data_IF_127797677290
#
_entry.id   IF_127797677290
#
_cell.length_a   1.000
_cell.length_b   1.000
_cell.length_c   1.000
_cell.angle_alpha   90.00
_cell.angle_beta   90.00
_cell.angle_gamma   90.00
#
_symmetry.space_group_name_H-M   'P 1'
#
loop_
_entity.id
_entity.type
_entity.pdbx_description
1 polymer ?
#
# COMPACT_ATOMS: atom_id res chain seq x y z
N UNK A 1 -3.70 9.01 -2.14
CA UNK A 1 -3.82 9.72 -3.29
C UNK A 1 -4.59 8.49 -3.82
N UNK A 2 -5.37 8.89 -4.10
CA UNK A 2 -6.59 8.15 -5.13
C UNK A 2 -6.38 8.75 -6.18
N UNK A 3 -6.39 7.20 -7.14
CA UNK A 3 -6.27 7.04 -8.61
C UNK A 3 -7.36 6.96 -8.91
N UNK A 4 -8.27 8.33 -9.91
CA UNK A 4 -9.40 8.43 -10.55
C UNK A 4 -10.50 8.91 -9.25
N UNK A 5 -10.24 9.98 -8.88
CA UNK A 5 -11.48 10.49 -7.32
C UNK A 5 -12.53 10.73 -7.75
N UNK A 6 -13.51 11.20 -9.09
CA UNK A 6 -14.03 11.64 -9.64
C UNK A 6 -15.02 9.98 -9.56
N UNK A 7 -14.19 8.89 -9.76
CA UNK A 7 -15.29 7.86 -9.83
C UNK A 7 -15.73 7.17 -8.36
N UNK A 8 -15.44 7.62 -7.40
CA UNK A 8 -15.54 7.85 -5.77
C UNK A 8 -15.88 9.01 -4.97
N UNK A 9 -16.07 9.63 -5.79
CA UNK A 9 -16.69 10.86 -5.15
C UNK A 9 -17.52 10.98 -4.77
N UNK A 10 -18.97 10.37 -5.39
CA UNK A 10 -20.10 9.94 -4.44
C UNK A 10 -20.22 9.26 -3.57
N UNK A 11 -19.47 7.86 -3.40
CA UNK A 11 -18.97 6.99 -2.32
C UNK A 11 -18.45 8.06 -1.14
N UNK A 12 -17.61 8.60 -0.99
CA UNK A 12 -16.19 9.62 -0.54
C UNK A 12 -17.88 10.81 -0.02
N UNK A 13 -18.32 11.47 -0.64
CA UNK A 13 -19.74 12.17 -0.48
C UNK A 13 -20.60 11.69 0.32
N UNK A 14 -20.64 10.38 0.24
CA UNK A 14 -21.70 9.57 0.95
C UNK A 14 -20.97 9.19 2.33
N UNK A 15 -20.14 8.50 2.83
CA UNK A 15 -19.24 8.39 3.30
C UNK A 15 -19.16 9.94 4.19
N UNK A 16 -18.56 10.72 3.69
CA UNK A 16 -19.00 12.10 4.50
C UNK A 16 -19.88 12.30 5.52
N UNK A 17 -21.14 12.01 4.55
CA UNK A 17 -22.47 12.84 5.08
C UNK A 17 -23.00 11.79 6.28
N UNK A 18 -22.39 10.84 6.16
CA UNK A 18 -22.86 9.51 7.22
C UNK A 18 -22.26 10.36 8.34
N UNK A 19 -20.97 10.26 8.33
CA UNK A 19 -19.92 10.10 9.75
C UNK A 19 -19.93 11.28 9.99
N UNK A 20 -20.43 12.65 9.25
CA UNK A 20 -21.33 14.14 9.63
C UNK A 20 -22.25 13.92 10.68
N UNK A 21 -23.01 13.20 10.15
CA UNK A 21 -24.31 12.81 10.81
C UNK A 21 -24.74 11.79 12.30
N UNK A 22 -23.03 10.94 12.31
CA UNK A 22 -22.65 10.02 13.28
C UNK A 22 -22.58 11.24 14.49
N UNK A 23 -22.31 11.95 14.62
CA UNK A 23 -22.57 12.62 16.21
C UNK A 23 -21.54 14.24 15.93
N UNK A 24 -20.96 14.64 17.07
CA UNK A 24 -20.21 15.85 17.03
C UNK A 24 -18.58 15.30 17.08
N UNK A 25 -18.20 14.41 17.92
CA UNK A 25 -17.30 14.09 17.79
C UNK A 25 -16.84 13.13 16.45
N UNK A 26 -17.76 12.63 15.41
CA UNK A 26 -16.94 12.36 13.80
C UNK A 26 -17.35 13.66 13.54
N UNK A 27 -17.75 14.31 13.76
CA UNK A 27 -17.97 15.64 12.65
C UNK A 27 -16.45 16.64 12.83
N UNK A 28 -15.88 16.48 14.43
CA UNK A 28 -14.79 17.44 14.80
C UNK A 28 -13.61 16.48 14.05
N UNK A 29 -13.75 15.13 14.19
CA UNK A 29 -12.44 14.15 13.46
C UNK A 29 -12.45 14.48 11.77
N UNK A 30 -13.83 14.15 11.43
CA UNK A 30 -13.70 14.95 9.52
C UNK A 30 -13.46 16.05 9.71
N UNK A 31 -13.64 17.09 9.98
CA UNK A 31 -13.31 18.58 10.08
C UNK A 31 -11.25 18.35 10.01
N UNK A 32 -11.20 17.91 11.13
CA UNK A 32 -9.24 17.41 11.43
C UNK A 32 -8.76 17.27 10.25
N UNK A 33 -9.32 15.64 9.73
CA UNK A 33 -8.72 15.36 8.59
C UNK A 33 -8.83 15.85 7.27
N UNK A 34 -10.09 16.92 7.65
CA UNK A 34 -10.27 17.76 5.93
C UNK A 34 -9.52 19.03 6.09
N UNK A 35 -9.26 19.27 6.97
CA UNK A 35 -8.08 21.12 7.53
C UNK A 35 -6.80 20.02 7.34
N UNK A 36 -6.08 18.81 7.41
CA UNK A 36 -5.03 17.95 7.53
C UNK A 36 -4.99 17.89 6.25
N UNK A 37 -5.54 17.04 5.87
CA UNK A 37 -5.81 16.79 4.44
C UNK A 37 -5.31 17.84 2.89
N UNK A 38 -6.24 18.53 3.52
CA UNK A 38 -6.19 19.97 2.22
C UNK A 38 -4.77 20.62 2.59
N UNK A 39 -4.01 20.79 4.04
CA UNK A 39 -2.54 21.89 4.05
C UNK A 39 -1.87 20.75 2.91
N UNK A 40 -1.26 19.04 3.70
CA UNK A 40 -0.85 17.91 2.65
C UNK A 40 -1.39 18.60 1.29
N UNK A 41 -2.47 17.67 0.90
CA UNK A 41 -2.85 18.09 -0.72
C UNK A 41 -2.23 19.74 -1.20
N UNK A 42 -2.34 20.94 -0.37
CA UNK A 42 -1.38 21.73 -0.98
C UNK A 42 -0.03 22.01 -0.91
N UNK A 43 0.49 21.27 -0.81
CA UNK A 43 1.99 21.32 0.00
C UNK A 43 2.39 22.18 1.00
N UNK A 44 2.03 22.82 1.92
CA UNK A 44 1.71 23.51 2.95
C UNK A 44 2.63 23.09 4.16
N UNK A 45 3.63 23.83 4.62
CA UNK A 45 4.58 23.17 5.66
C UNK A 45 4.10 22.59 6.62
N UNK A 46 3.78 21.58 7.70
CA UNK A 46 3.31 21.21 8.19
C UNK A 46 4.10 21.87 9.42
N UNK A 47 3.06 22.99 10.58
CA UNK A 47 3.55 23.85 11.49
C UNK A 47 3.38 22.90 13.20
N UNK A 48 4.16 23.46 14.01
CA UNK A 48 3.98 23.03 15.36
C UNK A 48 2.56 22.76 15.63
N UNK A 49 1.52 23.64 15.19
CA UNK A 49 -0.07 23.36 15.28
C UNK A 49 -0.59 22.32 14.70
N UNK A 50 -0.03 21.61 13.30
CA UNK A 50 -0.48 20.73 12.43
C UNK A 50 -0.25 19.66 13.11
N UNK A 51 1.40 19.51 13.95
CA UNK A 51 1.58 18.41 14.34
C UNK A 51 0.59 18.17 15.71
N UNK A 52 0.31 18.73 16.51
CA UNK A 52 -0.47 19.07 17.62
C UNK A 52 -1.76 18.66 17.15
N UNK A 53 -2.68 18.95 16.25
CA UNK A 53 -3.75 18.61 15.21
C UNK A 53 -3.56 16.90 15.19
N UNK A 54 -2.50 16.12 14.37
CA UNK A 54 -2.71 15.14 14.14
C UNK A 54 -2.14 14.21 15.67
N UNK A 55 -1.25 14.52 16.17
CA UNK A 55 -1.76 13.63 17.71
C UNK A 55 -2.49 13.47 18.20
N UNK A 56 -3.40 14.46 18.57
CA UNK A 56 -4.80 14.73 19.05
C UNK A 56 -5.65 13.74 18.42
N UNK A 57 -5.44 14.03 16.81
CA UNK A 57 -6.30 12.70 16.22
C UNK A 57 -5.69 11.45 16.21
N UNK A 58 -4.55 11.11 16.30
CA UNK A 58 -3.95 10.13 16.93
C UNK A 58 -4.92 9.32 18.19
N UNK A 59 -4.71 10.27 19.49
CA UNK A 59 -4.94 10.17 20.56
C UNK A 59 -6.70 9.69 20.56
N UNK A 60 -7.20 10.27 19.90
CA UNK A 60 -8.96 9.93 20.05
C UNK A 60 -8.86 8.44 19.30
N UNK A 61 -8.25 8.36 18.41
CA UNK A 61 -8.15 7.08 17.38
C UNK A 61 -7.99 5.94 18.18
N UNK A 62 -7.00 6.25 18.99
CA UNK A 62 -6.49 5.20 19.46
C UNK A 62 -7.24 4.91 20.70
N UNK A 63 -8.16 5.78 21.66
CA UNK A 63 -9.24 5.61 22.70
C UNK A 63 -10.24 5.09 22.11
N UNK A 64 -10.93 5.07 21.00
CA UNK A 64 -11.26 4.53 20.09
C UNK A 64 -11.33 2.66 19.64
N UNK A 65 -9.93 2.81 19.26
CA UNK A 65 -9.64 1.15 19.09
C UNK A 65 -9.24 0.53 20.40
N UNK A 66 -9.41 0.94 21.30
CA UNK A 66 -9.36 0.63 22.92
C UNK A 66 -10.96 0.07 23.24
N UNK A 67 -11.52 1.17 22.83
CA UNK A 67 -13.35 0.85 23.35
C UNK A 67 -13.92 -0.07 22.60
N UNK A 68 -13.50 -0.52 21.42
CA UNK A 68 -13.84 -0.78 20.27
C UNK A 68 -13.51 -2.21 20.69
N UNK A 69 -12.72 -2.97 21.13
CA UNK A 69 -12.15 -4.20 21.02
C UNK A 69 -12.50 -4.96 21.77
N UNK A 70 -13.83 -4.19 22.96
CA UNK A 70 -14.60 -5.13 23.96
C UNK A 70 -16.28 -5.53 23.59
N UNK A 71 -16.54 -4.58 22.13
CA UNK A 71 -17.67 -4.25 21.33
C UNK A 71 -18.16 -5.80 21.43
N UNK A 72 -19.66 -6.27 22.06
CA UNK A 72 -20.05 -7.17 21.55
C UNK A 72 -20.24 -7.67 19.76
N UNK A 73 -21.51 -8.17 19.53
CA UNK A 73 -21.19 -9.27 18.22
C UNK A 73 -22.78 -8.85 17.53
N UNK A 74 -23.27 -7.77 17.96
CA UNK A 74 -24.59 -7.55 17.96
C UNK A 74 -24.28 -6.38 16.43
N UNK A 75 -25.43 -5.89 15.85
CA UNK A 75 -25.82 -5.13 14.69
C UNK A 75 -25.11 -4.00 14.57
N UNK A 76 -25.19 -3.27 15.85
CA UNK A 76 -25.04 -1.88 15.97
C UNK A 76 -23.46 -1.90 17.09
N UNK A 77 -22.93 -2.94 17.50
CA UNK A 77 -20.98 -3.25 17.70
C UNK A 77 -20.80 -3.33 16.37
N UNK A 78 -21.11 -4.27 15.52
CA UNK A 78 -20.53 -4.69 14.20
C UNK A 78 -20.54 -2.75 13.50
N UNK A 79 -21.41 -1.92 13.46
CA UNK A 79 -21.69 -0.61 13.00
C UNK A 79 -20.71 0.23 13.39
N UNK A 80 -20.79 0.24 14.87
CA UNK A 80 -19.60 0.99 15.56
C UNK A 80 -18.20 0.60 15.21
N UNK A 81 -17.65 -0.60 15.15
CA UNK A 81 -15.91 -1.29 14.72
C UNK A 81 -15.99 -0.69 13.32
N UNK A 82 -16.88 -0.64 12.72
CA UNK A 82 -16.73 -0.26 10.73
C UNK A 82 -16.48 1.30 11.14
N UNK A 83 -16.92 2.39 12.39
CA UNK A 83 -16.97 3.33 12.48
C UNK A 83 -15.65 3.42 12.37
N UNK A 84 -14.91 2.95 13.95
CA UNK A 84 -13.70 2.80 14.63
C UNK A 84 -12.29 2.46 13.38
N UNK A 85 -12.96 1.60 12.25
CA UNK A 85 -11.84 1.40 11.34
C UNK A 85 -11.54 2.43 10.26
N UNK A 86 -13.08 2.67 10.35
CA UNK A 86 -12.89 3.87 9.06
C UNK A 86 -12.30 5.20 9.37
N UNK A 87 -12.04 5.80 10.24
CA UNK A 87 -11.12 6.46 11.69
C UNK A 87 -9.68 6.61 11.57
N UNK A 88 -9.70 4.98 11.82
CA UNK A 88 -8.17 4.40 12.11
C UNK A 88 -7.63 4.46 10.69
N UNK A 89 -7.85 4.07 9.57
CA UNK A 89 -7.38 4.08 7.95
C UNK A 89 -7.24 5.64 7.82
N UNK A 90 -8.26 6.42 7.64
CA UNK A 90 -8.17 7.88 7.40
C UNK A 90 -6.74 8.72 8.25
N UNK A 91 -6.82 7.93 9.00
CA UNK A 91 -5.72 8.51 10.13
C UNK A 91 -4.38 7.42 10.01
N UNK A 92 -3.98 6.65 9.14
CA UNK A 92 -2.87 6.27 8.80
C UNK A 92 -2.32 6.93 7.32
N UNK A 93 -3.70 7.07 6.49
CA UNK A 93 -3.36 7.64 5.68
C UNK A 93 -2.66 9.04 5.87
N UNK A 94 -2.98 9.86 6.64
CA UNK A 94 -2.09 11.10 7.37
C UNK A 94 -0.84 11.14 7.77
N UNK A 95 -0.35 9.54 8.54
CA UNK A 95 0.43 9.32 9.04
C UNK A 95 1.62 8.98 8.09
N UNK A 96 0.99 8.23 6.97
CA UNK A 96 1.89 7.79 6.05
C UNK A 96 2.52 9.14 5.44
N UNK A 97 1.71 10.21 5.45
CA UNK A 97 3.10 11.56 4.16
C UNK A 97 3.18 12.35 5.74
N UNK A 98 2.96 12.25 6.77
CA UNK A 98 3.40 13.51 7.64
C UNK A 98 4.28 12.62 8.66
N UNK A 99 4.02 11.62 8.90
CA UNK A 99 4.87 11.16 10.37
C UNK A 99 5.89 10.03 9.89
N UNK A 100 6.56 9.99 11.03
CA UNK A 100 7.71 8.97 10.92
C UNK A 100 6.81 7.55 10.80
N UNK A 101 7.82 6.60 10.10
CA UNK A 101 7.27 4.95 9.67
C UNK A 101 6.04 3.62 10.77
N UNK A 102 7.22 4.58 11.69
CA UNK A 102 6.51 3.19 13.22
C UNK A 102 5.12 3.84 13.48
N UNK A 103 5.18 5.29 13.69
CA UNK A 103 3.83 5.43 13.81
C UNK A 103 2.53 4.76 13.11
N UNK A 104 2.23 5.18 12.01
CA UNK A 104 1.07 4.20 11.30
C UNK A 104 1.21 2.52 10.86
N UNK A 105 2.73 2.27 11.54
CA UNK A 105 2.97 0.85 11.63
C UNK A 105 1.77 0.26 13.07
N UNK A 106 2.12 1.32 13.83
CA UNK A 106 1.78 0.79 15.37
C UNK A 106 -0.14 0.96 14.94
N UNK A 107 -0.55 1.90 14.58
CA UNK A 107 -1.87 2.38 14.18
C UNK A 107 -2.70 0.87 13.82
N UNK A 108 -1.21 0.54 12.40
CA UNK A 108 -1.83 -0.93 11.90
C UNK A 108 -2.09 -2.06 13.20
N UNK A 109 -1.23 -2.61 13.42
CA UNK A 109 -0.98 -2.95 14.72
C UNK A 109 -2.23 -2.98 15.50
N UNK A 110 -2.35 -1.77 16.32
CA UNK A 110 -3.66 -1.56 17.16
C UNK A 110 -4.67 -1.92 16.67
N UNK A 111 -5.22 -1.79 15.10
CA UNK A 111 -6.73 -1.91 14.39
C UNK A 111 -7.04 -3.45 14.07
N UNK A 112 -5.69 -4.25 14.04
CA UNK A 112 -5.75 -5.34 13.99
C UNK A 112 -6.90 -6.42 14.41
N UNK A 113 -7.34 -6.31 15.97
CA UNK A 113 -8.04 -7.05 16.55
C UNK A 113 -9.56 -6.57 15.79
N UNK A 114 -9.91 -5.41 15.83
CA UNK A 114 -11.00 -4.84 15.26
C UNK A 114 -11.35 -4.77 13.59
N UNK A 115 -10.69 -5.17 12.93
CA UNK A 115 -10.37 -5.93 11.39
C UNK A 115 -10.41 -7.11 11.57
N UNK A 116 -9.93 -8.05 12.06
CA UNK A 116 -10.02 -9.24 12.33
C UNK A 116 -11.54 -9.72 12.82
N UNK A 117 -12.59 -9.15 14.05
CA UNK A 117 -14.07 -9.66 13.84
C UNK A 117 -14.79 -9.19 13.01
N UNK A 118 -14.35 -7.69 12.12
CA UNK A 118 -15.40 -7.70 10.60
C UNK A 118 -15.15 -8.67 9.62
N UNK A 119 -14.34 -9.68 9.91
CA UNK A 119 -14.08 -10.57 9.07
C UNK A 119 -14.91 -11.90 9.44
N UNK A 120 -15.50 -12.85 7.99
CA UNK A 120 -16.12 -13.47 8.02
C UNK A 120 -16.06 -14.73 8.75
N UNK A 121 -14.46 -14.87 8.69
CA UNK A 121 -13.55 -15.97 8.81
C UNK A 121 -13.54 -16.60 10.87
N UNK A 122 -13.64 -17.31 11.21
CA UNK A 122 -13.26 -17.54 12.25
C UNK A 122 -11.90 -17.11 12.41
N UNK A 123 -11.40 -16.83 13.95
CA UNK A 123 -10.53 -16.59 14.67
C UNK A 123 -9.54 -17.68 14.22
N UNK A 124 -7.90 -17.56 13.46
CA UNK A 124 -7.28 -18.59 13.44
C UNK A 124 -7.21 -19.10 11.90
N UNK A 125 -8.63 -19.12 10.97
CA UNK A 125 -8.72 -19.71 9.55
C UNK A 125 -7.71 -18.16 8.63
N UNK A 126 -7.62 -18.56 7.76
CA UNK A 126 -6.61 -17.82 6.56
C UNK A 126 -8.30 -17.06 6.01
N UNK A 127 -8.40 -15.53 5.91
CA UNK A 127 -9.24 -14.32 5.95
C UNK A 127 -8.93 -14.88 3.75
N UNK A 128 -10.18 -15.06 3.80
CA UNK A 128 -10.18 -14.73 1.74
C UNK A 128 -10.31 -13.45 1.36
N UNK A 129 -8.62 -13.95 1.26
CA UNK A 129 -8.53 -12.10 0.17
C UNK A 129 -9.38 -11.50 -0.88
N UNK A 130 -9.43 -12.33 -2.08
CA UNK A 130 -10.27 -11.49 -2.90
C UNK A 130 -11.80 -11.45 -2.60
N UNK A 131 -12.44 -12.66 -1.74
CA UNK A 131 -13.72 -11.59 -1.17
C UNK A 131 -13.72 -10.53 -0.40
N UNK A 132 -12.79 -10.20 0.25
CA UNK A 132 -11.81 -9.14 0.83
C UNK A 132 -11.89 -8.14 -0.16
N UNK A 133 -10.71 -8.05 -0.95
CA UNK A 133 -11.22 -7.02 -2.28
C UNK A 133 -12.11 -6.76 -2.99
N UNK A 134 -13.04 -7.29 -3.26
CA UNK A 134 -14.21 -6.78 -3.84
C UNK A 134 -15.47 -6.86 -2.95
N UNK A 135 -14.89 -6.29 -1.24
CA UNK A 135 -16.14 -6.16 -0.36
C UNK A 135 -16.01 -4.74 -0.55
N UNK A 136 -17.34 -4.33 -0.48
CA UNK A 136 -18.64 -2.70 -0.19
C UNK A 136 -17.47 -1.74 1.12
N UNK A 137 -17.14 -2.32 2.02
CA UNK A 137 -16.67 -1.71 3.30
C UNK A 137 -15.18 -1.74 2.35
N UNK A 138 -14.80 -0.17 2.27
CA UNK A 138 -13.42 0.28 1.78
C UNK A 138 -12.14 0.34 2.67
N UNK A 139 -12.61 0.12 3.80
CA UNK A 139 -11.50 0.78 4.89
C UNK A 139 -10.79 -1.00 4.96
N UNK A 140 -12.07 -1.86 5.05
CA UNK A 140 -11.61 -3.34 5.07
C UNK A 140 -10.91 -3.81 3.75
N UNK A 141 -10.90 -3.19 2.68
CA UNK A 141 -10.19 -3.54 1.34
C UNK A 141 -8.72 -2.87 1.84
N UNK A 142 -8.97 -1.53 1.89
CA UNK A 142 -7.84 -1.04 2.26
C UNK A 142 -6.89 -2.00 3.11
N UNK A 143 -7.53 -2.20 4.68
CA UNK A 143 -6.39 -2.68 5.52
C UNK A 143 -5.81 -3.67 5.10
N UNK A 144 -6.37 -4.29 4.17
CA UNK A 144 -5.88 -6.07 4.01
C UNK A 144 -4.77 -5.63 2.98
N UNK A 145 -5.11 -5.19 1.95
CA UNK A 145 -4.42 -4.16 0.91
C UNK A 145 -2.76 -3.67 1.53
N UNK A 146 -3.30 -2.65 2.51
CA UNK A 146 -1.95 -1.96 3.15
C UNK A 146 -0.97 -2.94 3.62
N UNK A 147 -2.07 -3.92 4.74
CA UNK A 147 -1.42 -5.62 5.06
C UNK A 147 -0.19 -6.13 4.30
N UNK A 148 -0.75 -6.68 3.08
CA UNK A 148 -0.14 -7.39 2.39
C UNK A 148 1.24 -6.62 1.44
N UNK A 149 0.96 -5.26 0.99
CA UNK A 149 1.87 -4.28 0.51
C UNK A 149 2.95 -4.08 1.28
N UNK A 150 3.16 -3.96 2.87
CA UNK A 150 3.83 -3.19 4.06
C UNK A 150 4.88 -4.92 3.95
N UNK A 151 4.01 -6.29 3.86
CA UNK A 151 4.79 -7.61 3.64
C UNK A 151 5.94 -7.62 2.77
N UNK A 152 5.32 -7.18 1.27
CA UNK A 152 6.07 -7.01 0.27
C UNK A 152 7.20 -6.01 0.18
N UNK A 153 6.70 -4.90 0.44
CA UNK A 153 7.32 -3.45 0.46
C UNK A 153 8.83 -3.15 1.66
N UNK A 154 8.21 -3.68 2.76
CA UNK A 154 9.33 -3.46 4.37
C UNK A 154 10.08 -4.66 4.62
N UNK A 155 9.36 -5.67 4.23
CA UNK A 155 9.74 -6.85 4.12
C UNK A 155 9.39 -7.29 5.61
N UNK A 156 8.07 -6.76 6.11
CA UNK A 156 7.20 -7.26 7.62
C UNK A 156 6.62 -8.40 7.47
N UNK A 157 6.16 -9.05 8.72
CA UNK A 157 5.41 -10.13 8.84
C UNK A 157 3.71 -9.57 8.43
N UNK A 158 3.26 -10.36 7.75
CA UNK A 158 1.98 -10.16 7.44
C UNK A 158 1.55 -10.09 9.10
N UNK A 159 -0.22 -9.27 8.81
CA UNK A 159 -0.55 -9.04 10.56
C UNK A 159 -1.38 -10.52 10.15
N UNK A 160 -1.85 -10.84 9.41
CA UNK A 160 -3.12 -12.35 8.96
C UNK A 160 -2.33 -12.95 7.72
N UNK A 161 -2.63 -14.07 8.15
CA UNK A 161 -3.04 -15.10 7.10
C UNK A 161 -4.47 -14.97 6.06
N UNK A 162 -3.52 -14.91 4.38
CA UNK A 162 -5.24 -14.93 3.34
C UNK A 162 -4.94 -15.68 2.73
N UNK A 163 -6.12 -16.24 2.16
CA UNK A 163 -6.24 -17.54 1.80
C UNK A 163 -6.45 -17.00 -0.07
N UNK A 164 -5.05 -17.17 -0.70
CA UNK A 164 -5.05 -16.98 -1.60
C UNK A 164 -5.26 -18.32 -2.69
N UNK A 165 -6.39 -19.23 -2.63
CA UNK A 165 -6.44 -20.48 -3.44
C UNK A 165 -7.13 -19.81 -4.69
N UNK A 166 -6.71 -20.59 -6.27
CA UNK A 166 -6.76 -20.05 -7.13
C UNK A 166 -8.41 -20.15 -7.58
N UNK A 167 -9.02 -21.06 -6.82
CA UNK A 167 -10.55 -21.41 -7.28
C UNK A 167 -11.18 -19.89 -6.59
N UNK A 168 -10.51 -19.15 -5.74
CA UNK A 168 -11.69 -18.38 -4.86
C UNK A 168 -11.60 -16.97 -6.26
N UNK A 169 -10.46 -17.16 -7.35
CA UNK A 169 -9.62 -16.03 -8.42
C UNK A 169 -10.40 -16.11 -9.61
N UNK A 170 -10.63 -17.90 -9.67
CA UNK A 170 -11.46 -17.70 -11.12
C UNK A 170 -12.74 -17.21 -11.65
N UNK A 171 -13.89 -16.72 -9.91
CA UNK A 171 -14.80 -15.80 -11.01
C UNK A 171 -14.62 -14.46 -10.38
N UNK A 172 -13.63 -14.03 -9.98
CA UNK A 172 -13.39 -12.20 -9.58
C UNK A 172 -12.90 -11.95 -10.95
N UNK A 173 -11.87 -12.16 -11.82
CA UNK A 173 -11.59 -11.42 -12.71
C UNK A 173 -12.34 -11.64 -14.32
N UNK A 174 -13.96 -11.40 -13.83
CA UNK A 174 -14.30 -11.32 -15.23
C UNK A 174 -14.48 -9.39 -15.67
N UNK A 175 -13.84 -9.65 -17.40
CA UNK A 175 -13.52 -8.22 -17.31
C UNK A 175 -14.58 -7.48 -17.51
N UNK A 176 -15.99 -7.89 -17.51
CA UNK A 176 -17.33 -7.22 -18.01
C UNK A 176 -17.83 -6.97 -16.88
N UNK A 177 -17.65 -7.59 -15.62
CA UNK A 177 -18.03 -6.76 -14.43
C UNK A 177 -17.28 -5.64 -13.72
N UNK A 178 -15.79 -5.85 -14.26
CA UNK A 178 -15.23 -4.83 -13.48
C UNK A 178 -15.58 -3.35 -14.48
N UNK A 179 -16.27 -3.23 -15.65
CA UNK A 179 -16.41 -2.58 -16.28
C UNK A 179 -17.76 -1.28 -15.94
N UNK A 180 -18.47 -2.52 -15.00
CA UNK A 180 -19.51 -1.95 -14.72
C UNK A 180 -19.84 -1.37 -13.42
N UNK A 181 -19.07 -2.41 -12.42
CA UNK A 181 -19.32 -2.14 -11.07
C UNK A 181 -18.36 -1.43 -10.23
N UNK A 182 -16.77 -1.15 -10.49
CA UNK A 182 -15.97 -0.67 -9.85
C UNK A 182 -15.18 -0.55 -8.61
N UNK A 183 -15.81 -1.92 -8.11
CA UNK A 183 -15.62 -2.39 -6.34
C UNK A 183 -14.32 -2.26 -5.49
N UNK A 184 -12.83 -2.41 -6.09
CA UNK A 184 -11.54 -2.84 -6.42
C UNK A 184 -11.00 -1.94 -5.90
N UNK A 185 -9.40 -2.18 -5.06
CA UNK A 185 -8.82 -1.22 -4.70
C UNK A 185 -7.95 -0.61 -5.19
N UNK A 186 -7.63 -0.76 -6.43
CA UNK A 186 -6.98 0.17 -7.67
C UNK A 186 -7.21 1.66 -7.66
N UNK A 187 -7.80 1.97 -6.84
CA UNK A 187 -7.97 3.57 -6.99
C UNK A 187 -7.14 3.91 -5.81
N UNK A 188 -6.83 2.87 -4.92
CA UNK A 188 -5.69 3.32 -3.78
C UNK A 188 -4.28 2.87 -4.38
N UNK A 189 -3.28 3.64 -4.45
CA UNK A 189 -1.93 3.13 -4.91
C UNK A 189 -1.79 2.73 -6.75
N UNK A 190 -2.65 3.08 -7.11
CA UNK A 190 -3.05 2.33 -8.22
C UNK A 190 -2.66 0.46 -8.59
N UNK A 191 -2.48 0.08 -7.59
CA UNK A 191 -2.38 -1.74 -7.95
C UNK A 191 -3.58 -2.42 -8.05
N UNK A 192 -3.53 -2.93 -8.95
CA UNK A 192 -4.46 -4.08 -9.49
C UNK A 192 -4.64 -5.48 -8.22
N UNK A 193 -5.51 -5.86 -7.97
CA UNK A 193 -5.72 -6.50 -6.96
C UNK A 193 -5.21 -7.96 -7.38
N UNK A 194 -4.86 -8.06 -8.45
CA UNK A 194 -4.16 -9.61 -8.68
C UNK A 194 -2.56 -9.87 -8.52
N UNK A 195 -2.32 -8.23 -8.99
CA UNK A 195 -0.60 -8.34 -8.35
C UNK A 195 -0.70 -8.30 -6.25
N UNK A 196 -1.73 -7.95 -5.64
CA UNK A 196 -1.92 -7.82 -4.34
C UNK A 196 -2.04 -9.33 -3.85
N UNK A 197 -2.94 -10.07 -4.81
CA UNK A 197 -3.09 -11.34 -4.15
C UNK A 197 -1.84 -12.19 -4.76
N UNK A 198 -0.89 -12.25 -5.63
CA UNK A 198 0.34 -12.53 -5.99
C UNK A 198 0.99 -12.37 -4.90
N UNK A 199 1.60 -10.85 -4.11
CA UNK A 199 2.44 -10.54 -2.62
C UNK A 199 1.47 -11.32 -1.69
N UNK A 200 0.28 -11.71 -1.25
CA UNK A 200 0.07 -12.28 -0.58
C UNK A 200 0.87 -13.41 -0.28
N UNK A 201 0.25 -13.87 -1.54
CA UNK A 201 0.92 -15.43 -1.55
C UNK A 201 2.39 -15.65 -1.81
N UNK A 202 3.12 -14.53 -2.16
CA UNK A 202 4.88 -14.50 -1.78
C UNK A 202 5.18 -14.37 -0.85
N UNK A 203 4.55 -13.50 -0.10
CA UNK A 203 4.58 -12.98 1.20
C UNK A 203 4.88 -14.12 2.40
N UNK A 204 3.10 -15.14 2.06
CA UNK A 204 2.93 -16.21 3.01
C UNK A 204 3.92 -17.39 2.48
N UNK A 205 4.73 -17.66 1.70
CA UNK A 205 5.65 -18.55 1.38
C UNK A 205 7.06 -18.38 1.98
N UNK A 206 7.30 -17.05 2.14
CA UNK A 206 8.38 -16.37 3.02
C UNK A 206 8.57 -17.24 4.39
N UNK A 207 7.63 -16.62 5.02
CA UNK A 207 6.66 -16.65 6.38
C UNK A 207 6.77 -18.27 7.01
N UNK A 208 6.65 -18.73 5.60
CA UNK A 208 6.47 -20.69 5.80
C UNK A 208 8.23 -20.83 5.67
N UNK A 209 8.81 -20.39 5.34
CA UNK A 209 10.61 -20.52 4.88
C UNK A 209 10.48 -21.56 4.02
N UNK A 210 9.41 -21.54 2.68
CA UNK A 210 9.18 -22.06 1.76
C UNK A 210 10.18 -21.66 0.50
N UNK A 211 11.01 -22.88 0.44
CA UNK A 211 12.15 -22.79 -1.06
C UNK A 211 10.95 -23.03 -1.97
N UNK A 212 10.65 -21.94 -3.47
CA UNK A 212 10.39 -21.86 -4.15
C UNK A 212 10.66 -22.73 -5.18
N UNK A 213 9.55 -24.18 -6.06
CA UNK A 213 9.96 -24.82 -6.95
C UNK A 213 10.09 -23.81 -8.08
N UNK A 214 10.53 -24.64 -9.14
CA UNK A 214 10.46 -24.00 -10.75
C UNK A 214 8.91 -23.59 -11.50
N UNK A 215 8.34 -24.70 -10.94
CA UNK A 215 7.09 -24.91 -11.48
C UNK A 215 6.55 -23.86 -10.75
N UNK A 216 6.21 -23.43 -9.86
CA UNK A 216 5.70 -22.05 -9.22
C UNK A 216 6.05 -21.14 -9.89
N UNK A 217 7.25 -20.58 -9.84
CA UNK A 217 8.15 -19.66 -10.33
C UNK A 217 7.50 -19.51 -11.67
N UNK A 218 7.45 -20.24 -12.32
CA UNK A 218 6.45 -19.94 -14.26
C UNK A 218 5.52 -19.91 -14.21
N UNK A 219 4.69 -20.65 -12.75
CA UNK A 219 2.97 -19.94 -13.31
C UNK A 219 3.04 -18.83 -12.35
N UNK A 220 4.21 -17.82 -11.76
CA UNK A 220 3.81 -16.57 -11.11
C UNK A 220 4.03 -15.94 -11.65
N UNK A 221 5.27 -15.94 -12.92
CA UNK A 221 5.68 -15.87 -13.84
C UNK A 221 4.76 -15.37 -15.09
N UNK A 222 4.32 -16.23 -15.41
CA UNK A 222 3.26 -16.44 -16.12
C UNK A 222 1.84 -15.58 -16.10
N UNK A 223 1.47 -15.79 -14.66
CA UNK A 223 0.31 -14.41 -14.41
C UNK A 223 0.79 -12.80 -14.16
N UNK A 224 2.22 -12.77 -14.35
CA UNK A 224 2.58 -10.96 -14.50
C UNK A 224 2.79 -10.99 -15.91
N UNK A 225 2.96 -12.19 -17.13
CA UNK A 225 2.80 -11.53 -18.46
C UNK A 225 1.76 -11.92 -18.85
N UNK A 226 0.91 -12.60 -18.45
CA UNK A 226 -0.67 -12.54 -19.21
C UNK A 226 -1.25 -11.47 -18.45
N UNK A 227 -1.14 -10.91 -17.28
CA UNK A 227 -1.79 -9.18 -17.09
C UNK A 227 -2.19 -8.29 -17.74
N UNK A 228 -3.54 -8.27 -18.02
CA UNK A 228 -4.06 -7.11 -18.89
C UNK A 228 -4.14 -5.89 -18.56
N UNK A 229 -3.91 -4.30 -18.71
CA UNK A 229 -4.27 -3.32 -17.77
C UNK A 229 -5.51 -3.11 -18.15
N UNK A 230 -6.34 -2.53 -16.94
CA UNK A 230 -7.55 -2.18 -16.91
C UNK A 230 -7.96 -1.35 -17.63
N UNK A 231 -8.96 -1.64 -18.35
CA UNK A 231 -9.81 -0.03 -18.74
C UNK A 231 -11.14 0.38 -18.99
N UNK A 232 -11.24 1.69 -18.49
CA UNK A 232 -12.32 1.76 -17.89
C UNK A 232 -13.40 2.55 -19.22
N UNK A 233 -13.59 2.59 -20.00
CA UNK A 233 -14.63 3.29 -21.31
C UNK A 233 -14.91 4.67 -20.76
N UNK A 234 -15.18 5.11 -19.50
CA UNK A 234 -15.99 6.84 -19.15
C UNK A 234 -14.89 7.15 -18.79
N UNK A 235 -13.51 7.24 -18.73
CA UNK A 235 -12.28 7.98 -18.90
C UNK A 235 -11.94 8.88 -19.64
N UNK A 236 -11.22 10.15 -19.49
CA UNK A 236 -10.81 11.08 -20.30
C UNK A 236 -9.63 10.09 -20.80
N UNK A 237 -9.14 10.17 -21.66
CA UNK A 237 -8.15 9.95 -22.66
C UNK A 237 -6.55 9.47 -21.90
N UNK A 238 -6.06 11.18 -21.14
CA UNK A 238 -5.16 11.48 -20.20
C UNK A 238 -5.17 10.43 -18.47
N UNK A 239 -6.37 10.32 -18.20
CA UNK A 239 -6.27 9.37 -17.04
C UNK A 239 -6.30 8.04 -17.20
N UNK A 240 -6.84 7.52 -18.27
CA UNK A 240 -6.25 6.62 -19.03
C UNK A 240 -4.96 5.63 -19.24
N UNK A 241 -4.14 6.80 -20.03
CA UNK A 241 -3.03 6.46 -20.24
C UNK A 241 -2.02 6.40 -18.66
N UNK A 242 -2.86 7.40 -17.78
CA UNK A 242 -1.91 7.31 -16.67
C UNK A 242 -1.95 5.95 -15.99
N UNK A 243 -3.38 5.37 -16.31
CA UNK A 243 -3.88 4.19 -15.15
C UNK A 243 -2.75 3.33 -16.06
N UNK A 244 -2.72 2.93 -17.49
CA UNK A 244 -1.65 1.86 -17.97
C UNK A 244 -1.11 1.61 -17.40
N UNK A 245 0.11 2.95 -17.70
CA UNK A 245 1.39 3.66 -17.08
C UNK A 245 1.66 3.41 -15.80
N UNK A 246 0.54 3.44 -14.82
CA UNK A 246 0.74 3.16 -13.39
C UNK A 246 0.56 1.08 -13.25
N UNK A 247 -0.13 0.74 -13.60
CA UNK A 247 -0.18 -0.38 -13.69
C UNK A 247 0.70 -1.44 -14.11
N UNK A 248 1.53 -0.78 -15.13
CA UNK A 248 2.87 -0.95 -15.92
C UNK A 248 4.14 -1.20 -14.87
N UNK A 249 4.28 -0.15 -14.46
CA UNK A 249 5.00 0.15 -13.45
C UNK A 249 4.92 -0.97 -12.00
N UNK A 250 3.84 -1.29 -12.01
CA UNK A 250 3.45 -2.29 -11.23
C UNK A 250 3.72 -4.13 -11.48
N UNK A 251 3.65 -3.91 -12.81
CA UNK A 251 3.81 -4.94 -13.55
C UNK A 251 4.97 -5.92 -13.09
N UNK A 252 5.80 -4.49 -13.73
CA UNK A 252 7.36 -4.50 -13.45
C UNK A 252 8.04 -4.53 -11.88
N UNK A 253 7.60 -4.33 -10.84
CA UNK A 253 7.83 -4.26 -9.51
C UNK A 253 7.13 -6.22 -8.88
N UNK A 254 6.21 -6.26 -9.91
CA UNK A 254 5.91 -7.81 -9.40
C UNK A 254 7.01 -8.59 -10.00
N UNK A 255 7.70 -8.57 -11.00
CA UNK A 255 8.72 -9.14 -11.66
C UNK A 255 9.64 -8.99 -10.45
N UNK A 256 10.14 -7.91 -10.01
CA UNK A 256 11.09 -7.73 -9.12
C UNK A 256 11.21 -8.21 -8.15
N UNK A 257 9.66 -8.61 -7.10
CA UNK A 257 9.51 -9.10 -6.25
C UNK A 257 9.51 -10.61 -6.59
N UNK A 258 8.94 -11.03 -7.26
CA UNK A 258 9.44 -12.56 -7.81
C UNK A 258 10.64 -12.75 -7.70
N UNK A 259 11.23 -12.11 -8.54
CA UNK A 259 12.76 -12.49 -9.03
C UNK A 259 13.90 -12.29 -7.47
N UNK A 260 13.65 -11.08 -6.98
CA UNK A 260 14.64 -10.94 -5.22
C UNK A 260 13.50 -11.57 -4.49
N UNK A 261 12.15 -11.00 -4.22
CA UNK A 261 12.00 -11.91 -3.08
C UNK A 261 11.60 -13.05 -2.69
N UNK A 262 10.86 -13.45 -3.98
CA UNK A 262 10.75 -15.13 -3.77
C UNK A 262 11.61 -16.01 -4.21
N UNK A 263 12.57 -15.80 -5.15
CA UNK A 263 13.58 -16.36 -6.09
C UNK A 263 15.12 -16.07 -5.22
N UNK A 264 15.25 -14.90 -4.26
CA UNK A 264 16.25 -14.85 -3.53
C UNK A 264 17.73 -14.04 -4.49
N UNK A 265 16.98 -13.51 -5.93
CA UNK A 265 17.83 -13.15 -6.83
C UNK A 265 18.74 -12.18 -6.21
N UNK A 266 19.62 -11.65 -6.68
CA UNK A 266 20.85 -10.54 -6.44
C UNK A 266 19.45 -9.25 -7.46
N UNK A 267 20.01 -8.29 -7.52
CA UNK A 267 19.87 -6.99 -8.01
C UNK A 267 20.31 -7.06 -9.47
N UNK A 268 21.25 -7.86 -9.47
CA UNK A 268 22.47 -8.32 -10.48
C UNK A 268 22.05 -8.77 -11.67
N UNK A 269 21.24 -10.20 -11.30
CA UNK A 269 20.05 -11.07 -11.92
C UNK A 269 19.51 -10.09 -13.70
N UNK A 270 19.66 -10.93 -14.68
CA UNK A 270 19.43 -10.60 -15.89
C UNK A 270 18.08 -10.22 -15.99
N UNK A 271 16.79 -11.11 -15.61
CA UNK A 271 15.54 -10.92 -14.92
C UNK A 271 15.19 -9.40 -14.37
N UNK A 272 16.02 -9.34 -12.91
CA UNK A 272 15.99 -8.11 -12.12
C UNK A 272 16.19 -6.51 -12.93
N UNK A 273 17.41 -6.94 -13.74
CA UNK A 273 17.82 -5.80 -14.56
C UNK A 273 16.65 -5.05 -15.66
N UNK A 274 16.34 -6.54 -16.59
CA UNK A 274 15.40 -6.07 -17.29
C UNK A 274 14.13 -5.37 -17.00
N UNK A 275 13.47 -6.24 -15.62
CA UNK A 275 12.27 -5.47 -15.24
C UNK A 275 12.58 -4.00 -14.81
N UNK A 276 13.81 -4.14 -13.97
CA UNK A 276 14.17 -2.67 -13.41
C UNK A 276 14.04 -1.67 -14.67
N UNK A 277 15.08 -2.00 -15.61
CA UNK A 277 15.34 -1.08 -16.83
C UNK A 277 13.71 -0.39 -17.54
N UNK A 278 12.77 -2.20 -17.41
CA UNK A 278 11.40 -1.29 -18.56
C UNK A 278 10.53 -0.29 -17.32
N UNK A 279 11.03 -0.17 -15.72
CA UNK A 279 10.76 0.43 -14.51
C UNK A 279 10.98 1.89 -14.90
N UNK A 280 12.21 2.18 -15.10
CA UNK A 280 12.76 3.02 -15.39
C UNK A 280 12.76 3.98 -16.32
N UNK A 281 12.27 3.03 -17.49
CA UNK A 281 11.96 4.17 -18.79
C UNK A 281 10.37 4.49 -18.65
N UNK A 282 9.67 3.78 -17.89
CA UNK A 282 8.04 4.22 -17.50
C UNK A 282 8.07 5.29 -17.08
N UNK A 283 9.03 5.31 -15.68
CA UNK A 283 9.45 6.17 -14.62
C UNK A 283 9.75 7.81 -15.63
N UNK A 284 10.39 7.27 -16.51
CA UNK A 284 11.36 8.25 -16.85
C UNK A 284 10.47 9.52 -18.24
N UNK A 285 9.06 8.28 -18.85
CA UNK A 285 8.28 8.98 -19.73
C UNK A 285 6.99 10.02 -18.82
N UNK A 286 6.97 10.04 -17.23
CA UNK A 286 6.48 11.11 -16.67
C UNK A 286 6.60 12.11 -16.11
N UNK A 287 6.34 13.08 -15.86
CA UNK A 287 6.65 14.51 -15.02
C UNK A 287 7.32 13.87 -13.86
N UNK A 288 8.24 14.39 -13.14
CA UNK A 288 8.55 14.59 -11.89
C UNK A 288 7.42 14.89 -10.42
N UNK A 289 7.24 14.32 -9.59
CA UNK A 289 6.18 14.95 -8.46
C UNK A 289 5.01 14.68 -9.13
N UNK A 290 4.91 13.56 -10.02
CA UNK A 290 3.47 13.01 -10.23
C UNK A 290 3.31 11.36 -10.63
N UNK A 291 2.24 11.36 -10.46
CA UNK A 291 2.59 9.50 -11.01
C UNK A 291 3.29 8.91 -11.61
N UNK A 292 4.26 8.08 -11.89
CA UNK A 292 3.94 7.16 -10.33
C UNK A 292 4.81 7.81 -9.31
N UNK A 293 5.45 8.54 -8.89
CA UNK A 293 6.33 9.03 -8.18
C UNK A 293 5.63 8.68 -6.62
N UNK A 294 4.33 9.33 -6.42
CA UNK A 294 3.77 8.95 -5.31
C UNK A 294 3.73 7.68 -4.75
N UNK A 295 4.06 6.47 -5.89
CA UNK A 295 4.27 5.33 -5.04
C UNK A 295 5.76 4.74 -4.70
N UNK A 296 6.80 5.47 -5.38
CA UNK A 296 8.09 5.31 -5.20
C UNK A 296 8.65 5.86 -3.35
N UNK A 297 7.00 6.39 -3.07
CA UNK A 297 7.58 6.31 -1.50
C UNK A 297 7.34 4.69 -0.28
N UNK A 298 6.71 3.85 -1.30
CA UNK A 298 6.64 2.69 -0.92
C UNK A 298 7.90 1.99 -1.22
N UNK A 299 9.22 2.33 -1.51
CA UNK A 299 10.43 1.83 -2.05
C UNK A 299 10.39 0.77 -2.81
N UNK A 300 9.70 0.48 -3.87
CA UNK A 300 9.40 -0.83 -4.65
C UNK A 300 10.16 -1.03 -5.44
N UNK A 301 10.71 -0.29 -6.26
CA UNK A 301 12.04 -0.70 -7.16
C UNK A 301 13.00 -0.76 -6.51
N UNK A 302 13.50 -0.21 -5.64
CA UNK A 302 14.39 0.71 -5.35
C UNK A 302 15.67 -0.81 -4.76
N UNK A 303 15.70 -1.90 -3.93
CA UNK A 303 16.23 -2.80 -4.11
C UNK A 303 17.07 -3.62 -5.49
N UNK A 304 16.21 -3.32 -6.94
CA UNK A 304 16.77 -3.44 -8.10
C UNK A 304 17.47 -2.62 -8.83
N UNK A 305 18.02 -1.28 -8.17
CA UNK A 305 18.79 -0.48 -8.48
C UNK A 305 20.54 -1.04 -8.46
N UNK A 306 20.98 -1.13 -9.41
CA UNK A 306 22.15 -1.52 -9.00
C UNK A 306 23.38 -0.70 -9.53
N UNK A 307 23.01 0.22 -10.18
CA UNK A 307 24.04 1.08 -11.00
C UNK A 307 24.02 2.73 -10.07
N UNK A 308 25.09 3.69 -9.55
CA UNK A 308 25.12 4.70 -9.08
C UNK A 308 23.63 5.59 -9.85
N UNK A 309 23.87 5.80 -11.10
CA UNK A 309 23.27 6.72 -12.24
C UNK A 309 21.58 6.23 -11.81
N UNK A 310 21.03 4.97 -11.68
CA UNK A 310 20.03 4.00 -11.03
C UNK A 310 19.77 4.95 -9.78
N UNK A 311 20.14 4.74 -8.88
CA UNK A 311 19.97 5.03 -7.72
C UNK A 311 19.73 6.41 -7.21
N UNK A 312 20.11 7.57 -8.34
CA UNK A 312 20.02 9.04 -8.91
C UNK A 312 19.00 9.21 -9.10
N UNK A 313 18.50 8.50 -10.08
CA UNK A 313 17.50 8.77 -10.48
C UNK A 313 16.74 8.47 -9.50
N UNK A 314 15.83 7.61 -9.15
CA UNK A 314 15.06 7.34 -7.46
C UNK A 314 15.51 8.71 -6.68
N UNK A 315 16.22 8.78 -5.96
CA UNK A 315 16.61 10.15 -4.64
C UNK A 315 16.17 10.72 -5.59
N UNK A 316 16.37 11.79 -7.22
CA UNK A 316 15.92 12.83 -7.13
C UNK A 316 14.28 12.45 -7.60
N UNK A 317 13.17 11.71 -7.74
CA UNK A 317 12.41 11.32 -7.91
C UNK A 317 11.31 11.34 -6.41
N UNK A 318 11.79 10.58 -5.57
CA UNK A 318 11.67 10.86 -4.14
C UNK A 318 12.15 11.86 -3.92
N UNK A 319 12.34 12.57 -3.60
CA UNK A 319 13.10 14.40 -3.30
C UNK A 319 12.72 15.27 -3.95
N UNK A 320 11.80 14.78 -5.75
CA UNK A 320 10.69 15.78 -5.94
C UNK A 320 9.00 15.64 -5.72
N UNK A 321 9.31 14.59 -4.51
CA UNK A 321 7.59 14.46 -4.03
C UNK A 321 7.65 15.66 -3.11
N UNK A 322 6.98 16.63 -3.51
CA UNK A 322 6.75 17.89 -2.84
C UNK A 322 5.79 17.38 -1.82
N UNK A 323 5.78 16.93 -0.53
CA UNK A 323 5.74 17.02 0.52
C UNK A 323 6.15 17.98 1.81
N UNK A 324 5.92 19.32 1.46
CA UNK A 324 6.67 20.28 2.05
C UNK A 324 6.10 20.12 3.72
N UNK A 325 6.81 19.89 4.29
CA UNK A 325 6.83 19.86 6.02
C UNK A 325 8.22 19.11 6.34
N UNK A 326 8.44 19.08 7.62
CA UNK A 326 9.32 18.00 8.15
C UNK A 326 8.98 16.83 8.02
N UNK A 327 8.44 16.23 6.12
CA UNK A 327 8.20 14.75 6.46
C UNK A 327 8.76 13.60 6.71
N UNK A 328 8.67 13.32 8.12
CA UNK A 328 9.23 12.02 8.33
C UNK A 328 9.55 10.88 7.98
N UNK A 329 8.09 10.64 7.17
CA UNK A 329 7.78 8.74 6.73
C UNK A 329 8.45 8.74 5.04
N UNK A 330 8.43 10.09 4.31
CA UNK A 330 9.42 10.42 3.13
C UNK A 330 11.04 10.22 3.46
N UNK A 331 10.99 10.64 4.23
CA UNK A 331 12.75 10.58 5.29
C UNK A 331 13.15 9.27 5.29
N UNK A 332 12.08 8.70 6.08
CA UNK A 332 12.39 7.16 6.52
C UNK A 332 12.58 6.22 5.53
N UNK A 333 11.52 6.41 4.80
CA UNK A 333 11.62 5.33 3.12
C UNK A 333 12.98 5.41 2.18
N UNK A 334 13.17 7.21 2.39
CA UNK A 334 14.90 7.32 1.82
C UNK A 334 16.36 7.17 2.96
N UNK A 335 16.27 6.97 4.05
CA UNK A 335 17.09 6.43 4.70
C UNK A 335 16.88 5.01 4.84
N UNK A 336 15.66 4.29 4.41
CA UNK A 336 16.32 3.13 4.10
C UNK A 336 16.61 2.34 2.89
N UNK A 337 16.90 2.94 1.88
CA UNK A 337 17.14 3.08 0.24
C UNK A 337 18.43 3.01 0.39
N UNK A 338 18.74 4.65 1.09
CA UNK A 338 20.13 5.06 1.17
C UNK A 338 21.16 3.95 1.97
N UNK A 339 20.73 3.23 3.26
CA UNK A 339 21.41 2.60 3.99
C UNK A 339 21.35 0.71 3.58
N UNK A 340 20.62 0.25 2.78
CA UNK A 340 20.56 -1.32 1.99
C UNK A 340 21.82 -0.62 0.72
N UNK A 341 21.99 0.57 -0.12
CA UNK A 341 22.91 0.65 -1.00
C UNK A 341 23.66 1.36 -0.94
N UNK A 342 24.15 2.06 0.36
CA UNK A 342 25.35 1.89 1.33
C UNK A 342 26.03 0.61 1.63
N UNK A 343 25.51 -0.19 2.71
CA UNK A 343 25.96 -1.34 3.08
C UNK A 343 26.48 -2.17 1.74
N UNK A 344 25.62 -2.54 1.04
CA UNK A 344 25.79 -3.14 -0.50
C UNK A 344 27.22 -2.23 -1.31
N UNK A 345 27.11 -1.57 -1.33
CA UNK A 345 28.60 -0.57 -1.88
C UNK A 345 29.38 -0.58 -1.47
N UNK A 346 29.61 -1.35 0.46
CA UNK A 346 30.64 -1.06 1.14
C UNK A 346 30.97 -2.67 1.36
N UNK A 347 30.34 -3.36 0.99
CA UNK A 347 30.56 -4.96 0.75
C UNK A 347 30.77 -5.23 -0.73
N UNK A 348 30.95 -4.59 -1.54
CA UNK A 348 30.96 -4.51 -2.94
C UNK A 348 30.23 -6.22 -3.44
N UNK A 349 28.89 -5.95 -3.65
CA UNK A 349 28.21 -7.12 -3.40
C UNK A 349 26.42 -6.13 -4.07
N UNK A 350 25.95 -6.67 -4.79
CA UNK A 350 24.53 -6.32 -5.36
C UNK A 350 23.82 -6.40 -4.28
N UNK A 351 22.65 -5.70 -4.06
CA UNK A 351 21.54 -5.74 -3.15
C UNK A 351 20.93 -6.83 -3.61
N UNK A 352 20.43 -7.88 -2.30
CA UNK A 352 19.79 -8.66 -2.51
C UNK A 352 17.97 -7.74 -1.47
N UNK A 353 17.00 -8.69 -1.76
CA UNK A 353 16.04 -8.70 -0.93
C UNK A 353 15.72 -8.72 0.61
N UNK A 354 16.36 -9.51 0.77
CA UNK A 354 16.68 -9.31 2.60
C UNK A 354 17.22 -7.96 2.83
N UNK A 355 18.12 -7.16 2.46
CA UNK A 355 18.64 -6.09 2.84
C UNK A 355 17.69 -4.62 3.40
N UNK A 356 16.41 -5.27 2.84
CA UNK A 356 15.00 -4.29 3.13
C UNK A 356 14.55 -4.02 4.31
N UNK A 357 14.63 -5.60 4.96
CA UNK A 357 14.58 -5.99 6.19
C UNK A 357 15.38 -5.83 7.18
N UNK A 358 17.16 -5.36 6.76
CA UNK A 358 17.82 -5.17 7.85
C UNK A 358 17.80 -3.57 7.25
N UNK A 359 17.75 -3.04 6.37
CA UNK A 359 17.63 -1.46 6.73
C UNK A 359 16.50 -0.85 7.31
N UNK A 360 15.45 -1.74 7.26
CA UNK A 360 14.45 -1.22 8.01
C UNK A 360 14.53 -1.42 9.56
N UNK A 361 15.14 -2.66 10.18
CA UNK A 361 15.18 -2.32 11.67
C UNK A 361 16.57 -1.41 11.85
N UNK A 362 17.44 -1.38 11.53
CA UNK A 362 18.46 -0.14 11.29
C UNK A 362 18.55 0.86 11.31
N UNK A 363 16.79 1.55 10.26
CA UNK A 363 16.44 2.68 10.91
C UNK A 363 15.46 3.40 11.48
N UNK A 364 14.50 1.91 11.53
CA UNK A 364 13.21 2.42 11.90
C UNK A 364 13.18 1.70 13.35
N UNK A 365 14.39 0.47 13.95
CA UNK A 365 14.25 -0.39 15.27
C UNK A 365 13.01 -0.92 15.07
N UNK A 366 11.99 -1.08 13.90
CA UNK A 366 10.91 -2.12 13.83
C UNK A 366 11.38 -3.32 12.93
#
# INVERSE_FOLDING_TARGET
MAFEPMKRAWAICSLVAKQFKAGQEARWTLTLLADIGGRLGRGVILEESDISMILTLQSQVQQQLVNGKNIGNDKLARQTSIGVLDATIETIVIHLFASPACEWLTLMQEAAPIFRQLCPEPAGVPINLPSLLQHANVSLCYYAHTNVLCGAVMDLPMLFQYDCTPQNFSHVYSPIVEIENNSGTQWFHGTPDQFVAMFAKINAMQEDRWAPTPEIVTILERRIQDFQPIYSKLCDSFLLATRILVQECWRQVAYIYLYMGLCGDSSNTPHVKQAFKQFIKLLNSTKPGHMPDNFLILNFCAPAACKKQDCNIIRKRVQGIKINGPSHGVNDNAKIFENYWAHANAEGRPTIWSDVGEARKRVLGV
#
